data_IF_120718727524
#
_entry.id   IF_120718727524
#
_cell.length_a   1.000
_cell.length_b   1.000
_cell.length_c   1.000
_cell.angle_alpha   90.00
_cell.angle_beta   90.00
_cell.angle_gamma   90.00
#
_symmetry.space_group_name_H-M   'P 1'
#
loop_
_entity.id
_entity.type
_entity.pdbx_description
1 polymer ?
#
# COMPACT_ATOMS: atom_id res chain seq x y z
N UNK A 1 31.63 11.57 3.66
CA UNK A 1 30.55 11.22 4.25
C UNK A 1 29.03 11.46 4.80
N UNK A 2 28.32 10.50 4.32
CA UNK A 2 26.44 10.66 3.93
C UNK A 2 25.93 10.94 5.16
N UNK A 3 24.97 12.00 5.45
CA UNK A 3 24.37 12.09 6.73
C UNK A 3 22.70 11.93 6.10
N UNK A 4 22.22 10.99 6.56
CA UNK A 4 20.87 10.62 6.44
C UNK A 4 19.80 11.30 7.23
N UNK A 5 18.97 11.97 6.45
CA UNK A 5 17.75 12.72 6.75
C UNK A 5 16.62 11.96 6.76
N UNK A 6 15.44 11.40 7.99
CA UNK A 6 14.79 10.92 7.66
C UNK A 6 13.57 12.42 7.38
N UNK A 7 12.63 12.21 6.82
CA UNK A 7 11.39 12.74 6.65
C UNK A 7 10.12 12.15 7.05
N UNK A 8 9.58 12.76 7.01
CA UNK A 8 8.37 12.36 8.38
C UNK A 8 7.53 10.64 7.80
N UNK A 9 8.27 10.23 6.91
CA UNK A 9 7.77 9.34 6.16
C UNK A 9 8.51 7.98 5.92
N UNK A 10 10.24 8.28 6.28
CA UNK A 10 11.06 7.46 6.50
C UNK A 10 12.18 7.30 5.19
N UNK A 11 11.72 8.01 4.29
CA UNK A 11 12.57 8.44 2.83
C UNK A 11 13.76 8.72 3.16
N UNK A 12 14.95 8.34 2.95
CA UNK A 12 16.74 8.36 3.03
C UNK A 12 16.83 9.68 1.67
N UNK A 13 17.13 10.91 2.12
CA UNK A 13 17.69 11.86 1.35
C UNK A 13 19.18 12.21 1.05
N UNK A 14 20.04 11.63 0.05
CA UNK A 14 21.42 12.19 0.08
C UNK A 14 21.61 13.29 -0.47
N UNK A 15 22.19 14.35 0.49
CA UNK A 15 22.81 15.47 0.07
C UNK A 15 24.24 15.31 0.35
N UNK A 16 25.40 16.21 -0.65
CA UNK A 16 26.81 16.29 -0.72
C UNK A 16 27.01 17.40 0.73
N UNK A 17 28.04 16.66 1.50
CA UNK A 17 28.12 17.98 2.22
C UNK A 17 29.71 18.83 1.34
N UNK A 18 28.52 20.21 1.88
CA UNK A 18 29.83 21.47 1.50
C UNK A 18 30.62 21.70 2.73
N UNK A 19 31.88 21.82 1.90
CA UNK A 19 33.09 22.57 2.57
C UNK A 19 33.54 23.69 3.09
N UNK A 20 32.69 24.27 4.44
CA UNK A 20 33.03 25.06 5.08
C UNK A 20 35.12 25.85 5.23
N UNK A 21 35.27 27.09 4.56
CA UNK A 21 36.46 27.34 4.88
C UNK A 21 36.56 27.63 6.44
N UNK A 22 37.41 27.58 7.05
CA UNK A 22 37.89 28.72 8.25
C UNK A 22 39.10 29.28 8.10
N UNK A 23 38.02 30.09 8.81
CA UNK A 23 39.39 31.49 8.69
C UNK A 23 38.78 32.22 10.31
N UNK A 24 40.15 32.78 11.15
CA UNK A 24 40.33 32.93 12.34
C UNK A 24 40.39 34.29 12.59
N UNK A 25 39.42 34.98 12.98
CA UNK A 25 39.79 36.24 13.94
C UNK A 25 39.33 36.41 15.37
N UNK A 26 40.11 37.20 15.80
CA UNK A 26 40.61 37.23 18.03
C UNK A 26 39.42 37.83 18.30
N UNK A 27 39.71 37.57 19.61
CA UNK A 27 39.11 37.82 20.87
C UNK A 27 38.70 38.89 21.14
N UNK A 28 37.13 39.60 21.88
CA UNK A 28 37.29 40.39 23.57
C UNK A 28 36.15 39.78 24.02
N UNK A 29 36.10 39.67 25.34
CA UNK A 29 35.07 39.04 26.02
C UNK A 29 34.53 40.48 26.49
N UNK A 30 32.81 40.77 26.84
CA UNK A 30 32.00 41.31 27.25
C UNK A 30 31.19 39.98 28.13
N UNK A 31 31.41 39.85 29.69
CA UNK A 31 30.58 39.57 30.77
C UNK A 31 29.30 40.35 30.60
N UNK A 32 27.97 40.04 30.47
CA UNK A 32 26.84 40.35 30.67
C UNK A 32 26.24 39.39 31.53
N UNK A 33 26.24 39.75 33.03
CA UNK A 33 24.94 38.62 33.93
C UNK A 33 24.23 39.03 33.49
N UNK A 34 22.81 38.74 32.95
CA UNK A 34 21.28 38.55 33.09
C UNK A 34 20.68 37.17 33.46
N UNK A 35 20.07 37.33 35.04
CA UNK A 35 19.46 36.38 35.47
C UNK A 35 18.39 36.35 34.58
N UNK A 36 17.96 35.63 34.10
CA UNK A 36 16.56 35.12 33.52
C UNK A 36 15.88 33.84 34.03
N UNK A 37 14.51 34.44 34.29
CA UNK A 37 14.04 33.54 34.79
C UNK A 37 13.50 32.24 33.76
N UNK A 38 13.70 30.86 33.88
CA UNK A 38 13.55 29.60 33.06
C UNK A 38 12.78 29.28 33.52
N UNK A 39 11.22 29.54 32.43
CA UNK A 39 10.20 29.11 32.56
C UNK A 39 10.37 27.77 32.08
N UNK A 40 10.16 26.69 32.08
CA UNK A 40 10.33 25.15 31.74
C UNK A 40 9.26 24.74 31.06
N UNK A 41 8.66 25.15 30.12
CA UNK A 41 7.87 24.97 28.66
C UNK A 41 8.07 23.31 28.78
N UNK A 42 7.22 22.81 29.33
CA UNK A 42 7.24 21.45 29.02
C UNK A 42 6.51 21.53 27.55
N UNK A 43 7.49 20.99 26.67
CA UNK A 43 7.51 20.20 25.30
C UNK A 43 6.96 18.43 25.72
N UNK A 44 6.14 19.04 25.38
CA UNK A 44 5.07 17.22 25.57
C UNK A 44 5.55 16.80 24.45
N UNK A 45 6.40 16.36 24.11
CA UNK A 45 7.40 15.08 23.43
C UNK A 45 6.30 14.08 23.22
N UNK A 46 4.99 14.31 22.35
CA UNK A 46 4.52 13.40 21.65
C UNK A 46 5.64 11.93 21.39
N UNK A 47 5.93 10.81 22.05
CA UNK A 47 6.55 10.13 21.76
C UNK A 47 5.47 9.33 20.86
N UNK A 48 6.22 9.40 19.25
CA UNK A 48 5.24 8.36 18.06
C UNK A 48 5.88 7.55 18.37
N UNK A 49 5.40 6.49 19.39
CA UNK A 49 5.45 4.83 19.64
C UNK A 49 5.37 4.33 17.61
N UNK A 50 6.53 4.63 17.02
CA UNK A 50 7.37 4.18 16.00
C UNK A 50 6.52 2.36 15.71
N UNK A 51 5.78 2.27 15.21
CA UNK A 51 5.00 1.18 15.10
C UNK A 51 5.93 0.15 14.87
N UNK A 52 7.06 -0.49 15.27
CA UNK A 52 8.20 -1.54 15.20
C UNK A 52 7.80 -2.82 15.74
N UNK A 53 7.10 -3.28 15.32
CA UNK A 53 7.66 -4.88 16.20
C UNK A 53 6.02 -5.56 16.09
N UNK A 54 4.80 -5.17 15.07
CA UNK A 54 3.92 -6.63 14.94
C UNK A 54 4.50 -7.34 13.88
N UNK A 55 4.95 -8.61 14.33
CA UNK A 55 5.15 -9.55 13.54
C UNK A 55 3.51 -10.11 13.76
N UNK A 56 3.09 -10.34 12.26
CA UNK A 56 1.91 -11.18 12.16
C UNK A 56 0.96 -9.58 11.93
N UNK A 57 -0.10 -10.02 10.91
CA UNK A 57 -1.28 -9.11 10.51
C UNK A 57 -1.95 -9.70 11.80
N UNK A 58 -3.13 -8.22 12.27
CA UNK A 58 -3.83 -8.41 13.13
C UNK A 58 -3.03 -8.95 14.93
N UNK A 59 -3.54 -8.51 15.95
CA UNK A 59 -3.34 -9.05 17.41
C UNK A 59 -3.76 -10.52 17.23
N UNK A 60 -2.88 -11.42 17.57
CA UNK A 60 -3.53 -12.30 18.16
C UNK A 60 -4.95 -12.42 18.75
N UNK A 61 -5.63 -13.36 18.90
CA UNK A 61 -6.94 -12.74 19.86
C UNK A 61 -6.71 -13.01 21.49
N UNK A 62 -6.59 -12.35 22.27
CA UNK A 62 -6.93 -12.05 23.56
C UNK A 62 -7.94 -12.82 23.95
N UNK A 63 -8.31 -14.26 24.16
CA UNK A 63 -9.34 -14.92 24.37
C UNK A 63 -10.59 -14.19 24.89
N UNK A 64 -11.21 -14.63 23.67
CA UNK A 64 -13.00 -13.97 24.23
C UNK A 64 -14.06 -12.73 23.68
N UNK A 65 -13.21 -12.24 22.49
CA UNK A 65 -13.52 -11.30 21.86
C UNK A 65 -13.68 -11.06 20.58
N UNK A 66 -14.38 -11.67 19.74
CA UNK A 66 -14.49 -11.43 18.57
C UNK A 66 -13.51 -10.71 17.10
N UNK A 67 -12.35 -11.92 17.41
CA UNK A 67 -11.10 -11.43 16.72
C UNK A 67 -11.75 -11.25 15.27
N UNK A 68 -11.10 -9.98 14.16
CA UNK A 68 -11.08 -9.72 13.38
C UNK A 68 -10.03 -11.15 12.52
N UNK A 69 -10.72 -12.10 11.74
CA UNK A 69 -9.66 -13.27 11.56
C UNK A 69 -8.32 -12.97 10.62
N UNK A 70 -7.09 -13.84 10.75
CA UNK A 70 -6.35 -13.72 10.01
C UNK A 70 -6.60 -15.05 9.13
N UNK A 71 -6.56 -14.75 7.80
CA UNK A 71 -6.74 -15.56 7.09
C UNK A 71 -5.61 -16.06 6.54
N UNK A 72 -5.94 -17.91 6.32
CA UNK A 72 -4.20 -18.13 5.83
C UNK A 72 -4.55 -18.04 4.39
N UNK A 73 -3.60 -17.64 3.48
CA UNK A 73 -3.30 -17.67 2.11
C UNK A 73 -2.41 -18.78 1.42
N UNK A 74 -2.63 -19.17 0.55
CA UNK A 74 -1.59 -19.94 -0.25
C UNK A 74 -1.31 -19.94 -1.63
N UNK A 75 0.03 -19.42 -2.32
CA UNK A 75 0.58 -19.11 -3.35
C UNK A 75 0.33 -20.10 -4.23
N UNK A 76 -0.42 -20.02 -5.49
CA UNK A 76 -0.94 -21.47 -6.08
C UNK A 76 -0.29 -21.29 -7.70
N UNK A 77 0.43 -19.80 -7.96
CA UNK A 77 1.60 -19.61 -8.92
C UNK A 77 2.50 -18.28 -8.56
N UNK A 78 3.34 -18.31 -8.85
CA UNK A 78 3.92 -16.99 -9.23
C UNK A 78 4.64 -16.70 -10.69
N UNK A 79 4.32 -15.32 -11.13
CA UNK A 79 5.34 -15.07 -12.07
C UNK A 79 6.15 -14.29 -11.96
N UNK A 80 6.87 -13.72 -12.81
CA UNK A 80 8.20 -12.78 -12.87
C UNK A 80 7.71 -11.39 -12.80
N UNK A 81 8.33 -10.45 -12.36
CA UNK A 81 8.13 -9.13 -11.99
C UNK A 81 9.43 -8.38 -12.07
N UNK A 82 9.54 -7.01 -12.24
CA UNK A 82 10.53 -6.37 -12.57
C UNK A 82 10.89 -5.94 -11.37
N UNK A 83 12.41 -5.94 -11.00
CA UNK A 83 12.90 -6.00 -9.78
C UNK A 83 13.13 -4.39 -9.15
N UNK A 84 12.75 -3.60 -10.40
CA UNK A 84 12.84 -1.78 -10.49
C UNK A 84 11.67 -1.56 -10.00
N UNK A 85 10.58 -2.09 -10.42
CA UNK A 85 9.24 -1.41 -10.12
C UNK A 85 8.99 -1.08 -8.69
N UNK A 86 8.67 -0.10 -8.34
CA UNK A 86 8.37 0.76 -7.06
C UNK A 86 7.18 0.53 -6.98
N UNK A 87 6.20 -0.42 -6.77
CA UNK A 87 4.66 -0.70 -7.60
C UNK A 87 3.82 0.21 -6.31
N UNK A 88 3.15 0.98 -6.89
CA UNK A 88 2.22 1.57 -6.04
C UNK A 88 0.79 1.62 -6.83
N UNK A 89 0.21 0.62 -7.56
CA UNK A 89 -0.93 0.22 -8.19
C UNK A 89 -0.96 -0.91 -9.01
N UNK A 90 -1.66 -1.69 -9.06
CA UNK A 90 -2.08 -2.39 -9.82
C UNK A 90 -3.04 -3.30 -9.77
N UNK A 91 -3.55 -2.98 -11.36
CA UNK A 91 -5.50 -3.63 -11.82
C UNK A 91 -4.84 -4.27 -13.43
N UNK A 92 -6.39 -5.23 -13.14
CA UNK A 92 -6.59 -5.99 -14.31
C UNK A 92 -7.61 -5.22 -15.11
N UNK A 93 -7.35 -5.04 -16.22
CA UNK A 93 -8.93 -4.68 -17.23
C UNK A 93 -8.54 -5.18 -18.18
N UNK A 94 -9.69 -5.83 -18.99
CA UNK A 94 -9.75 -6.95 -20.26
C UNK A 94 -8.91 -8.22 -20.59
N UNK A 95 -8.19 -8.86 -18.75
CA UNK A 95 -7.12 -9.90 -19.18
C UNK A 95 -5.85 -9.01 -19.22
N UNK A 96 -5.57 -7.67 -19.34
CA UNK A 96 -4.55 -7.46 -19.68
C UNK A 96 -4.34 -6.65 -17.87
N UNK A 97 -2.94 -6.70 -17.45
CA UNK A 97 -2.32 -6.46 -15.77
C UNK A 97 -1.83 -5.25 -16.71
N UNK A 98 -2.30 -3.96 -15.79
CA UNK A 98 -1.59 -2.79 -15.64
C UNK A 98 -1.12 -2.51 -14.44
N UNK A 99 0.06 -1.64 -14.63
CA UNK A 99 1.04 -1.21 -13.19
C UNK A 99 1.03 0.44 -13.31
N UNK A 100 1.14 0.83 -11.93
CA UNK A 100 2.02 1.94 -11.44
C UNK A 100 3.16 2.08 -10.68
N UNK A 101 4.01 2.60 -10.97
CA UNK A 101 5.08 2.95 -10.14
C UNK A 101 5.66 4.19 -9.84
N UNK A 102 5.69 4.13 -8.64
CA UNK A 102 7.01 5.01 -8.22
C UNK A 102 7.90 5.43 -8.64
N UNK A 103 8.85 6.09 -8.18
CA UNK A 103 9.79 7.25 -7.97
C UNK A 103 9.87 8.46 -8.73
N UNK A 104 10.40 9.63 -8.36
CA UNK A 104 10.33 10.82 -8.94
C UNK A 104 11.68 10.38 -10.01
N UNK A 105 10.98 11.05 -11.22
CA UNK A 105 12.21 10.43 -12.59
C UNK A 105 12.46 9.06 -13.06
N UNK A 106 11.22 8.36 -12.36
CA UNK A 106 11.33 6.92 -12.79
C UNK A 106 10.01 6.19 -13.10
N UNK A 107 8.77 6.96 -12.49
CA UNK A 107 7.22 6.84 -12.26
C UNK A 107 6.71 6.33 -13.94
N UNK A 108 6.32 5.49 -13.59
CA UNK A 108 5.65 5.03 -14.88
C UNK A 108 4.47 4.57 -14.85
N UNK A 109 3.45 4.65 -15.66
CA UNK A 109 2.33 3.82 -16.08
C UNK A 109 2.53 2.78 -17.25
N UNK A 110 1.77 1.26 -17.00
CA UNK A 110 2.61 0.49 -17.71
C UNK A 110 1.56 -0.88 -17.92
N UNK A 111 1.81 -1.13 -19.34
CA UNK A 111 1.08 -2.63 -19.24
C UNK A 111 2.13 -4.05 -19.46
N UNK A 112 1.88 -4.79 -18.45
CA UNK A 112 2.18 -5.63 -18.32
C UNK A 112 2.06 -7.30 -18.60
N UNK A 113 3.36 -7.85 -19.43
CA UNK A 113 2.81 -9.73 -19.55
C UNK A 113 2.53 -10.39 -18.87
N UNK A 114 1.81 -10.92 -17.77
CA UNK A 114 1.81 -11.50 -16.35
C UNK A 114 2.79 -12.82 -16.61
N UNK A 115 2.31 -13.25 -18.01
CA UNK A 115 3.53 -14.63 -17.67
C UNK A 115 4.90 -14.67 -17.93
N UNK A 116 5.30 -13.49 -19.02
CA UNK A 116 6.81 -13.46 -18.59
C UNK A 116 7.64 -12.49 -17.51
N UNK A 117 6.00 -11.35 -17.04
CA UNK A 117 6.70 -10.39 -16.48
C UNK A 117 7.27 -8.90 -17.16
N UNK A 118 7.22 -9.12 -18.80
CA UNK A 118 7.29 -8.52 -19.71
C UNK A 118 6.72 -6.80 -19.74
N UNK A 119 7.60 -5.94 -19.52
CA UNK A 119 6.70 -4.68 -19.51
C UNK A 119 6.67 -4.77 -21.10
N UNK A 120 5.41 -4.38 -21.74
CA UNK A 120 4.81 -4.19 -23.01
C UNK A 120 4.60 -2.82 -23.32
N UNK A 121 4.29 -2.15 -22.75
CA UNK A 121 4.22 -0.84 -23.01
C UNK A 121 4.21 0.15 -21.55
N UNK A 122 5.25 1.28 -21.52
CA UNK A 122 5.45 1.75 -20.66
C UNK A 122 5.01 3.95 -21.13
N UNK A 123 4.70 4.21 -20.37
CA UNK A 123 4.62 5.98 -20.20
C UNK A 123 4.87 6.57 -19.02
N UNK A 124 6.22 7.46 -19.15
CA UNK A 124 6.94 7.91 -18.29
C UNK A 124 6.09 9.14 -17.61
N UNK A 125 6.02 9.25 -16.30
CA UNK A 125 5.17 10.60 -16.38
C UNK A 125 6.48 11.83 -15.58
N UNK A 126 5.81 13.48 -15.56
CA UNK A 126 6.74 14.22 -15.52
C UNK A 126 7.88 14.13 -14.30
N UNK A 127 9.08 13.84 -15.12
CA UNK A 127 10.26 13.91 -13.81
C UNK A 127 9.85 14.19 -11.85
N UNK A 128 9.03 15.24 -12.09
CA UNK A 128 8.38 16.27 -10.46
C UNK A 128 7.10 14.99 -10.48
N UNK A 129 6.97 14.67 -10.54
CA UNK A 129 5.93 13.81 -10.43
C UNK A 129 6.03 12.05 -9.57
N UNK A 130 5.47 11.89 -8.65
CA UNK A 130 5.34 10.32 -8.24
C UNK A 130 4.28 9.50 -8.49
N UNK A 131 4.22 8.61 -9.07
CA UNK A 131 3.11 7.85 -9.74
C UNK A 131 2.81 7.44 -8.24
N UNK A 132 1.60 6.97 -8.14
CA UNK A 132 0.40 6.43 -7.05
C UNK A 132 -0.77 4.88 -7.69
N UNK A 133 -1.60 4.91 -6.63
CA UNK A 133 -2.38 4.26 -6.93
C UNK A 133 -2.92 4.64 -8.37
N UNK A 134 -3.42 3.39 -8.92
CA UNK A 134 -3.67 2.90 -10.18
C UNK A 134 -5.62 2.07 -9.99
N UNK A 135 -6.47 2.86 -10.95
CA UNK A 135 -7.70 2.44 -11.19
C UNK A 135 -8.12 2.49 -12.43
N UNK A 136 -9.23 1.82 -12.69
CA UNK A 136 -10.00 1.37 -14.08
C UNK A 136 -11.46 2.48 -13.47
N UNK A 137 -11.75 3.18 -14.63
CA UNK A 137 -12.36 4.27 -14.58
C UNK A 137 -13.16 4.69 -15.82
N UNK A 138 -14.45 4.23 -16.25
CA UNK A 138 -15.11 4.44 -17.62
C UNK A 138 -14.50 4.15 -18.82
N UNK A 139 -13.62 2.72 -18.71
CA UNK A 139 -12.72 2.43 -19.58
C UNK A 139 -11.52 2.97 -20.00
N UNK A 140 -10.98 3.68 -18.95
CA UNK A 140 -9.93 4.54 -18.91
C UNK A 140 -9.00 4.28 -17.78
N UNK A 141 -8.03 4.07 -17.95
CA UNK A 141 -6.43 3.86 -16.40
C UNK A 141 -6.45 5.70 -15.76
N UNK A 142 -6.99 5.71 -14.80
CA UNK A 142 -6.55 6.52 -13.73
C UNK A 142 -5.53 6.35 -12.96
N UNK A 143 -4.42 6.90 -12.90
CA UNK A 143 -3.24 7.23 -11.89
C UNK A 143 -3.06 8.30 -11.66
N UNK A 144 -3.13 8.42 -9.68
CA UNK A 144 -2.63 9.22 -8.89
C UNK A 144 -1.65 9.63 -8.47
N UNK A 145 -1.38 10.41 -8.11
CA UNK A 145 0.31 11.22 -7.95
C UNK A 145 0.41 11.34 -6.39
N UNK A 146 1.35 11.03 -5.74
CA UNK A 146 1.94 11.20 -4.90
C UNK A 146 1.10 12.89 -3.90
N UNK A 147 1.89 14.09 -3.85
CA UNK A 147 1.65 15.04 -3.49
C UNK A 147 1.29 16.23 -3.93
N UNK A 148 0.94 16.22 -5.36
CA UNK A 148 0.45 16.77 -6.22
C UNK A 148 -1.36 16.96 -6.07
N UNK A 149 -1.67 15.70 -5.50
CA UNK A 149 -3.09 15.41 -5.28
C UNK A 149 -3.81 15.51 -6.56
N UNK A 150 -3.32 14.96 -7.89
CA UNK A 150 -3.68 14.85 -8.91
C UNK A 150 -3.60 13.46 -9.50
N UNK A 151 -5.17 13.49 -10.52
CA UNK A 151 -5.01 11.85 -11.09
C UNK A 151 -4.82 12.34 -12.81
N UNK A 152 -4.10 11.70 -13.41
CA UNK A 152 -3.90 11.45 -14.91
C UNK A 152 -4.70 10.39 -15.43
N UNK A 153 -5.35 10.84 -16.86
CA UNK A 153 -6.16 9.98 -17.29
C UNK A 153 -5.60 9.35 -18.21
N UNK A 154 -5.33 7.84 -18.78
CA UNK A 154 -4.86 7.36 -20.04
C UNK A 154 -6.26 6.27 -20.60
N UNK A 155 -5.72 6.26 -21.70
CA UNK A 155 -6.39 4.93 -22.80
C UNK A 155 -5.89 3.89 -22.49
N UNK A 156 -6.16 2.26 -22.41
CA UNK A 156 -5.49 1.51 -21.74
C UNK A 156 -4.58 1.13 -22.67
N UNK A 157 -4.97 1.09 -24.07
CA UNK A 157 -3.87 0.10 -25.56
C UNK A 157 -3.01 0.89 -25.58
N UNK A 158 -2.91 2.43 -25.81
CA UNK A 158 -1.60 2.89 -26.23
C UNK A 158 -1.04 3.72 -24.87
N UNK A 159 -1.28 3.76 -23.81
CA UNK A 159 -1.46 4.82 -22.48
C UNK A 159 -1.32 6.00 -22.97
N UNK A 160 -2.24 6.86 -23.49
CA UNK A 160 -1.61 7.82 -23.98
C UNK A 160 -2.68 8.85 -23.19
N UNK A 161 -2.31 10.27 -22.57
CA UNK A 161 -2.37 10.70 -21.46
C UNK A 161 -3.96 12.01 -22.07
N UNK A 162 -4.88 11.49 -21.70
CA UNK A 162 -6.00 12.81 -22.78
C UNK A 162 -6.67 13.35 -21.29
N UNK A 163 -6.48 13.00 -19.91
CA UNK A 163 -6.65 14.22 -19.27
C UNK A 163 -6.27 14.46 -17.74
N UNK A 164 -6.54 15.08 -17.07
CA UNK A 164 -5.98 15.45 -15.58
C UNK A 164 -7.33 15.81 -14.71
N UNK A 165 -7.20 15.81 -13.35
CA UNK A 165 -7.92 16.14 -12.51
C UNK A 165 -7.56 16.26 -11.37
N UNK A 166 -7.98 17.27 -9.68
CA UNK A 166 -7.38 17.23 -9.08
C UNK A 166 -7.99 16.44 -7.78
N UNK A 167 -7.59 15.97 -6.75
CA UNK A 167 -8.47 15.70 -5.76
C UNK A 167 -8.23 16.06 -4.41
N UNK A 168 -6.92 16.82 -4.43
CA UNK A 168 -7.13 17.47 -2.85
C UNK A 168 -5.83 16.51 -2.21
N UNK A 169 -5.35 17.20 -1.30
CA UNK A 169 -4.34 16.29 -0.65
C UNK A 169 -3.32 15.02 -1.04
N UNK A 170 -2.92 14.18 -0.39
CA UNK A 170 -2.04 12.86 -1.11
C UNK A 170 -3.07 11.89 -1.77
N UNK A 171 -2.69 11.43 -2.61
CA UNK A 171 -3.16 10.07 -3.09
C UNK A 171 -1.78 8.98 -2.83
N UNK A 172 -2.37 7.46 -2.33
CA UNK A 172 -1.35 6.88 -2.45
C UNK A 172 -2.48 5.56 -3.30
N UNK A 173 -3.54 5.00 -2.58
CA UNK A 173 -3.77 3.75 -3.44
C UNK A 173 -5.34 4.59 -3.96
N UNK A 174 -6.17 3.42 -5.03
CA UNK A 174 -7.17 3.61 -5.44
C UNK A 174 -8.05 2.55 -6.02
N UNK A 175 -9.33 2.46 -6.00
CA UNK A 175 -10.08 1.46 -6.67
C UNK A 175 -11.46 1.98 -6.91
N UNK A 176 -12.18 1.17 -7.25
CA UNK A 176 -13.72 1.61 -7.54
C UNK A 176 -15.08 0.77 -7.32
N UNK A 177 -15.62 1.69 -6.12
CA UNK A 177 -16.50 0.98 -5.24
C UNK A 177 -17.96 1.43 -5.61
N UNK A 178 -19.09 0.85 -6.12
CA UNK A 178 -20.23 1.43 -6.44
C UNK A 178 -20.33 2.53 -7.32
N UNK A 179 -19.46 2.29 -8.69
CA UNK A 179 -18.94 3.69 -9.31
C UNK A 179 -18.95 4.75 -8.52
N UNK A 180 -17.65 5.03 -7.73
CA UNK A 180 -17.09 5.52 -7.39
C UNK A 180 -15.68 5.68 -7.08
N UNK A 181 -15.05 6.43 -7.50
CA UNK A 181 -13.49 6.50 -6.59
C UNK A 181 -13.31 6.77 -5.53
N UNK A 182 -12.40 5.56 -5.05
CA UNK A 182 -11.78 5.61 -3.85
C UNK A 182 -10.42 5.75 -3.61
N UNK A 183 -10.13 6.62 -3.06
CA UNK A 183 -8.63 7.40 -2.60
C UNK A 183 -8.22 7.11 -1.03
N UNK A 184 -7.28 6.39 -1.00
CA UNK A 184 -6.84 6.52 0.23
C UNK A 184 -5.11 7.61 0.59
N UNK A 185 -4.94 7.77 1.59
CA UNK A 185 -3.69 8.48 1.41
C UNK A 185 -2.89 8.30 2.81
N UNK A 186 -3.08 6.86 3.79
CA UNK A 186 -1.97 6.49 4.35
C UNK A 186 -2.81 6.73 5.85
N UNK A 187 -3.92 7.34 6.21
CA UNK A 187 -4.39 8.02 7.06
C UNK A 187 -5.76 6.51 7.22
N UNK A 188 -6.59 6.60 8.08
CA UNK A 188 -7.25 5.67 8.56
C UNK A 188 -8.59 5.73 7.48
N UNK A 189 -8.76 7.03 6.74
CA UNK A 189 -9.82 7.21 6.37
C UNK A 189 -9.87 7.30 4.87
N UNK A 190 -10.76 6.22 3.80
CA UNK A 190 -10.99 6.29 2.71
C UNK A 190 -11.44 7.56 2.41
N UNK A 191 -11.26 8.08 0.75
CA UNK A 191 -12.21 9.48 -0.14
C UNK A 191 -12.79 8.85 -1.04
N UNK A 192 -14.43 9.26 -0.83
CA UNK A 192 -14.57 9.06 -2.40
C UNK A 192 -15.44 9.93 -3.17
N UNK A 193 -14.98 9.59 -4.55
CA UNK A 193 -15.55 10.70 -5.53
C UNK A 193 -15.83 10.00 -6.58
N UNK A 194 -16.86 11.13 -7.27
CA UNK A 194 -17.14 10.42 -8.38
C UNK A 194 -16.94 10.27 -9.58
N UNK A 195 -17.22 9.63 -10.41
CA UNK A 195 -16.62 9.09 -11.50
C UNK A 195 -16.57 9.86 -12.94
N UNK A 196 -17.39 11.20 -12.87
CA UNK A 196 -17.35 11.93 -13.86
C UNK A 196 -16.74 13.59 -14.05
N UNK A 197 -16.93 13.92 -12.32
CA UNK A 197 -16.05 15.00 -12.13
C UNK A 197 -15.09 15.12 -11.38
N UNK A 198 -15.16 13.68 -10.69
CA UNK A 198 -14.27 13.94 -9.50
C UNK A 198 -14.26 14.55 -8.11
N UNK A 199 -15.63 15.21 -7.72
CA UNK A 199 -15.52 15.51 -7.04
C UNK A 199 -15.69 14.81 -5.54
N UNK A 200 -15.57 14.92 -4.61
CA UNK A 200 -15.27 14.40 -3.33
C UNK A 200 -16.99 14.38 -2.52
N UNK A 201 -17.45 12.98 -2.60
CA UNK A 201 -19.09 13.08 -2.36
C UNK A 201 -18.94 12.50 -0.74
N UNK A 202 -18.20 11.68 -0.60
CA UNK A 202 -17.96 10.84 0.94
C UNK A 202 -16.92 10.09 1.60
N UNK A 203 -16.92 10.44 3.00
CA UNK A 203 -15.59 9.35 3.73
C UNK A 203 -16.01 8.47 4.53
N UNK A 204 -15.28 7.14 4.51
CA UNK A 204 -15.44 6.48 5.58
C UNK A 204 -14.12 6.05 6.26
N UNK A 205 -14.19 6.26 7.52
CA UNK A 205 -12.94 5.26 8.22
C UNK A 205 -12.99 4.42 8.30
N UNK A 206 -11.72 3.70 8.16
CA UNK A 206 -11.75 2.22 8.56
C UNK A 206 -10.87 1.66 9.88
N UNK A 207 -11.79 0.48 10.50
CA UNK A 207 -11.53 0.29 11.77
C UNK A 207 -11.35 -0.97 11.93
N UNK A 208 -10.55 -1.52 12.90
CA UNK A 208 -10.53 -2.85 13.24
C UNK A 208 -10.73 -2.74 15.12
N UNK A 209 -12.29 -3.46 14.87
CA UNK A 209 -12.79 -3.69 16.73
C UNK A 209 -13.35 -2.28 17.00
N UNK A 210 -13.18 -0.97 16.33
CA UNK A 210 -13.00 0.16 16.80
C UNK A 210 -11.70 1.25 16.91
N UNK A 211 -10.32 0.71 16.75
CA UNK A 211 -9.41 1.06 16.64
C UNK A 211 -8.94 1.43 15.02
N UNK A 212 -8.65 2.74 14.65
CA UNK A 212 -8.49 2.99 13.21
C UNK A 212 -6.99 2.03 13.13
N UNK A 213 -7.28 2.32 11.35
CA UNK A 213 -6.07 1.55 10.79
C UNK A 213 -5.70 2.21 9.99
N UNK A 214 -4.74 2.83 10.17
CA UNK A 214 -3.71 3.96 9.43
C UNK A 214 -2.71 3.09 8.43
N UNK A 215 -2.36 3.65 8.06
CA UNK A 215 -1.62 2.85 6.44
C UNK A 215 -2.06 2.63 5.58
N UNK A 216 -3.06 3.03 5.34
CA UNK A 216 -3.80 2.31 4.03
C UNK A 216 -2.99 3.24 2.89
N UNK A 217 -2.75 1.81 1.80
CA UNK A 217 -1.67 2.15 0.98
C UNK A 217 -2.59 1.78 -0.47
N UNK A 218 -2.25 0.73 -1.26
CA UNK A 218 -2.80 0.83 -2.32
C UNK A 218 -4.07 -0.73 -1.74
N UNK A 219 -5.26 -0.07 -3.14
CA UNK A 219 -6.50 -0.82 -2.53
C UNK A 219 -6.97 -1.31 -3.96
N UNK A 220 -7.46 -2.56 -3.72
CA UNK A 220 -8.52 -3.38 -5.00
C UNK A 220 -9.88 -3.55 -4.12
N UNK A 221 -10.82 -3.44 -5.35
CA UNK A 221 -12.28 -3.84 -4.88
C UNK A 221 -12.36 -5.54 -5.46
N UNK A 222 -12.63 -6.31 -4.43
CA UNK A 222 -13.21 -7.96 -4.75
C UNK A 222 -14.40 -8.00 -4.01
N UNK A 223 -14.76 -8.49 -4.88
CA UNK A 223 -16.63 -9.10 -4.79
C UNK A 223 -17.44 -7.86 -3.40
N UNK A 224 -17.13 -6.82 -4.16
CA UNK A 224 -17.95 -6.14 -2.95
C UNK A 224 -16.93 -5.65 -1.66
N UNK A 225 -15.91 -6.19 -1.21
CA UNK A 225 -15.00 -5.34 -0.19
C UNK A 225 -13.75 -4.63 -0.81
N UNK A 226 -13.07 -3.84 -0.12
CA UNK A 226 -12.06 -3.64 -0.51
C UNK A 226 -10.93 -4.10 -0.19
N UNK A 227 -9.91 -4.44 -0.64
CA UNK A 227 -8.40 -5.10 -0.10
C UNK A 227 -7.65 -3.69 -0.06
N UNK A 228 -6.96 -3.69 1.04
CA UNK A 228 -6.01 -2.73 1.57
C UNK A 228 -4.93 -3.13 1.39
N UNK A 229 -3.46 -2.61 1.30
CA UNK A 229 -2.60 -2.93 1.54
C UNK A 229 -2.60 -1.71 2.97
N UNK A 230 -1.73 -2.47 3.95
CA UNK A 230 -1.49 -1.46 5.15
C UNK A 230 0.22 -1.34 5.50
N UNK A 231 0.65 -0.27 4.76
CA UNK A 231 2.20 0.13 4.88
C UNK A 231 2.45 0.32 6.37
N UNK A 232 3.65 0.46 6.55
CA UNK A 232 4.90 -0.56 6.02
C UNK A 232 4.93 -1.90 6.67
N UNK A 233 3.29 -2.66 6.85
CA UNK A 233 3.34 -4.02 6.97
C UNK A 233 3.03 -5.11 5.60
N UNK A 234 3.13 -6.22 5.83
CA UNK A 234 3.24 -7.46 5.06
C UNK A 234 1.86 -7.68 4.86
N UNK A 235 0.41 -6.33 5.49
CA UNK A 235 -0.80 -7.21 5.49
C UNK A 235 -1.54 -6.55 4.79
N UNK A 236 -2.76 -7.19 4.20
CA UNK A 236 -3.79 -6.76 3.32
C UNK A 236 -5.02 -6.64 4.45
N UNK A 237 -5.77 -5.77 4.58
CA UNK A 237 -7.12 -5.54 5.24
C UNK A 237 -8.08 -5.71 4.24
N UNK A 238 -9.08 -6.71 4.76
CA UNK A 238 -10.31 -6.99 3.99
C UNK A 238 -11.49 -6.01 4.64
N UNK A 239 -12.20 -5.20 3.84
CA UNK A 239 -12.57 -4.30 4.57
C UNK A 239 -14.04 -3.95 3.37
N UNK A 240 -15.31 -4.10 4.62
CA UNK A 240 -16.79 -3.76 4.39
C UNK A 240 -16.74 -1.99 3.94
N UNK A 241 -16.92 -1.97 2.36
CA UNK A 241 -17.52 -0.91 1.99
C UNK A 241 -18.35 -0.25 3.02
N UNK A 242 -19.16 -0.49 3.02
CA UNK A 242 -20.60 0.70 4.18
C UNK A 242 -20.19 0.82 5.12
N UNK A 243 -19.61 -0.53 6.00
CA UNK A 243 -19.39 0.01 7.50
C UNK A 243 -18.13 0.61 7.55
N UNK A 244 -16.66 0.85 6.75
CA UNK A 244 -15.21 0.67 7.05
C UNK A 244 -14.93 -0.23 8.06
N UNK A 245 -15.55 -1.53 8.48
CA UNK A 245 -15.08 -2.30 9.67
C UNK A 245 -13.69 -3.12 8.76
N UNK A 246 -12.98 -3.87 9.24
CA UNK A 246 -12.17 -4.70 8.95
C UNK A 246 -13.09 -5.79 9.27
N UNK A 247 -13.08 -6.87 7.94
CA UNK A 247 -13.32 -8.07 8.44
C UNK A 247 -12.56 -9.57 8.19
N UNK A 248 -11.46 -9.06 7.97
CA UNK A 248 -10.07 -10.14 7.81
C UNK A 248 -9.06 -9.47 7.64
N UNK A 249 -7.72 -10.09 7.32
CA UNK A 249 -6.96 -9.68 7.65
C UNK A 249 -5.99 -10.62 6.71
N UNK A 250 -5.12 -10.32 5.84
CA UNK A 250 -4.04 -11.16 4.96
C UNK A 250 -3.04 -11.11 5.39
N UNK A 251 -1.75 -11.74 5.43
CA UNK A 251 -0.77 -11.98 5.55
C UNK A 251 0.22 -12.46 4.97
N UNK A 252 0.85 -11.53 3.86
CA UNK A 252 1.82 -11.93 2.57
C UNK A 252 3.32 -11.97 3.04
N UNK A 253 3.36 -11.81 4.72
CA UNK A 253 5.04 -12.26 4.76
C UNK A 253 5.47 -13.23 4.54
N UNK A 254 5.16 -14.37 4.32
CA UNK A 254 5.87 -15.32 4.04
C UNK A 254 5.57 -15.74 2.49
N UNK A 255 5.24 -14.95 1.55
CA UNK A 255 5.38 -15.11 0.15
C UNK A 255 6.52 -14.06 -0.49
N UNK A 256 7.13 -13.46 0.54
CA UNK A 256 8.72 -12.62 0.47
C UNK A 256 9.22 -12.38 1.63
N UNK A 257 9.80 -13.52 2.33
CA UNK A 257 10.23 -13.32 3.91
C UNK A 257 11.62 -11.96 3.39
N UNK A 258 11.31 -11.06 4.55
CA UNK A 258 12.08 -9.74 4.42
C UNK A 258 13.46 -10.07 4.45
N UNK A 259 14.45 -11.27 4.50
CA UNK A 259 15.54 -11.61 4.59
C UNK A 259 15.64 -11.70 3.13
N UNK A 260 14.90 -12.26 2.36
CA UNK A 260 15.01 -12.01 0.33
C UNK A 260 15.08 -10.75 0.23
N UNK A 261 14.23 -9.93 0.67
CA UNK A 261 14.53 -8.26 -0.08
C UNK A 261 15.64 -7.34 0.07
N UNK A 262 16.08 -6.95 -1.32
CA UNK A 262 17.13 -6.26 -1.42
C UNK A 262 17.15 -5.24 -0.84
N UNK A 263 15.63 -4.49 -0.64
CA UNK A 263 15.71 -3.30 -0.21
C UNK A 263 14.82 -2.50 1.22
N UNK A 264 15.34 -1.91 2.20
CA UNK A 264 13.85 -2.16 2.97
C UNK A 264 12.81 -1.32 2.94
N UNK A 265 12.60 -0.84 1.72
CA UNK A 265 11.10 -0.49 0.89
C UNK A 265 10.39 -1.33 0.66
N UNK A 266 11.35 -2.52 0.02
CA UNK A 266 10.74 -3.73 -0.79
C UNK A 266 9.66 -4.41 0.32
N UNK A 267 8.61 -3.33 0.31
CA UNK A 267 6.95 -3.87 1.31
C UNK A 267 5.82 -4.79 0.01
N UNK A 268 5.09 -5.27 1.00
CA UNK A 268 4.05 -5.32 0.00
C UNK A 268 2.61 -4.53 -0.41
N UNK A 269 2.52 -4.16 -1.80
CA UNK A 269 2.06 -3.16 -2.09
C UNK A 269 1.86 -3.60 -3.64
N UNK A 270 0.14 -3.52 -3.72
CA UNK A 270 -0.27 -4.05 -5.60
C UNK A 270 -0.96 -5.25 -4.85
N UNK A 271 -2.05 -5.40 -5.68
CA UNK A 271 -3.15 -6.31 -5.37
C UNK A 271 -4.12 -6.07 -6.71
N UNK A 272 -4.22 -7.12 -7.40
CA UNK A 272 -5.25 -7.08 -8.42
C UNK A 272 -6.00 -8.30 -8.57
N UNK A 273 -7.37 -8.07 -8.54
CA UNK A 273 -8.54 -9.52 -9.24
C UNK A 273 -8.91 -9.23 -10.45
N UNK A 274 -8.62 -10.11 -10.83
CA UNK A 274 -8.98 -10.79 -12.26
C UNK A 274 -10.69 -10.89 -12.30
N UNK A 275 -11.90 -10.44 -12.73
CA UNK A 275 -13.19 -10.84 -12.46
C UNK A 275 -13.46 -11.72 -13.79
N UNK A 276 -12.74 -11.89 -14.41
CA UNK A 276 -13.32 -12.50 -15.38
C UNK A 276 -13.28 -14.12 -15.03
N UNK A 277 -11.83 -14.24 -14.28
CA UNK A 277 -11.41 -15.78 -13.93
C UNK A 277 -11.46 -15.78 -12.17
N UNK A 278 -11.99 -14.73 -11.82
CA UNK A 278 -11.92 -14.98 -9.84
C UNK A 278 -10.34 -14.99 -9.52
N UNK A 279 -9.36 -14.64 -10.15
CA UNK A 279 -7.81 -14.41 -9.56
C UNK A 279 -7.61 -13.37 -8.87
N UNK A 280 -7.34 -13.69 -7.66
CA UNK A 280 -6.61 -12.58 -6.98
C UNK A 280 -4.72 -12.57 -7.08
N UNK A 281 -4.25 -11.53 -7.32
CA UNK A 281 -2.73 -11.47 -7.96
C UNK A 281 -2.33 -10.37 -6.31
N UNK A 282 -1.01 -10.65 -5.81
CA UNK A 282 -0.43 -9.55 -4.96
C UNK A 282 1.02 -9.43 -5.34
N UNK A 283 1.52 -8.78 -5.30
CA UNK A 283 3.18 -8.31 -5.26
C UNK A 283 3.68 -7.06 -4.41
N UNK A 284 4.66 -6.57 -4.63
CA UNK A 284 5.03 -5.28 -3.83
C UNK A 284 6.23 -4.91 -4.26
N UNK A 285 6.58 -3.87 -3.62
CA UNK A 285 7.58 -2.92 -4.50
C UNK A 285 9.38 -3.35 -3.94
N UNK A 286 9.61 -3.34 -5.28
CA UNK A 286 10.86 -4.35 -5.82
C UNK A 286 10.94 -5.86 -5.78
N UNK A 287 9.54 -6.64 -5.48
CA UNK A 287 9.19 -7.80 -5.48
C UNK A 287 9.60 -8.11 -7.01
N UNK A 288 10.51 -9.62 -6.80
CA UNK A 288 11.07 -10.25 -8.22
C UNK A 288 9.29 -10.82 -8.78
N UNK A 289 8.57 -10.98 -7.80
CA UNK A 289 7.18 -11.98 -8.48
C UNK A 289 6.01 -10.96 -7.86
N UNK A 290 5.14 -11.39 -9.06
CA UNK A 290 3.50 -11.46 -8.50
C UNK A 290 3.39 -12.65 -8.61
N UNK A 291 2.82 -12.70 -7.21
CA UNK A 291 1.86 -13.96 -6.58
C UNK A 291 0.43 -14.24 -6.81
N UNK A 292 -0.62 -15.37 -7.60
CA UNK A 292 -1.09 -15.88 -7.34
C UNK A 292 -1.76 -16.06 -6.00
N UNK A 293 -2.79 -15.97 -5.56
CA UNK A 293 -2.96 -16.28 -4.18
C UNK A 293 -4.63 -16.90 -3.82
N UNK A 294 -4.82 -17.52 -3.02
CA UNK A 294 -6.16 -18.39 -2.57
C UNK A 294 -5.80 -18.18 -1.00
N UNK A 295 -7.08 -17.53 -0.87
CA UNK A 295 -7.82 -17.65 0.05
C UNK A 295 -8.07 -19.31 0.71
N UNK A 296 -7.57 -19.55 2.14
CA UNK A 296 -7.41 -21.03 2.51
C UNK A 296 -9.02 -20.64 3.06
N UNK A 297 -9.93 -21.88 3.01
CA UNK A 297 -11.00 -21.70 3.94
C UNK A 297 -10.72 -22.11 5.36
N UNK A 298 -11.36 -22.03 6.64
CA UNK A 298 -10.93 -22.22 7.58
C UNK A 298 -11.60 -24.09 7.42
N UNK A 299 -10.65 -24.98 7.49
CA UNK A 299 -10.90 -26.80 7.83
C UNK A 299 -12.27 -26.70 8.84
N UNK A 300 -13.27 -26.86 7.87
CA UNK A 300 -14.28 -27.12 8.80
C UNK A 300 -14.16 -28.91 9.75
N UNK A 301 -13.89 -28.17 10.82
CA UNK A 301 -13.58 -29.40 12.03
C UNK A 301 -14.53 -31.13 11.65
N UNK A 302 -15.94 -30.89 11.06
CA UNK A 302 -17.06 -31.31 10.75
C UNK A 302 -16.39 -32.64 9.78
N UNK A 303 -15.49 -32.31 9.03
CA UNK A 303 -14.95 -33.34 8.02
C UNK A 303 -14.41 -34.30 8.45
N UNK A 304 -13.61 -34.29 10.01
CA UNK A 304 -12.66 -35.74 9.80
C UNK A 304 -12.88 -36.58 10.79
N UNK A 305 -14.36 -36.39 11.22
CA UNK A 305 -15.22 -37.58 11.89
C UNK A 305 -15.80 -38.74 11.05
N UNK A 306 -16.06 -38.36 10.08
CA UNK A 306 -16.66 -39.40 9.47
C UNK A 306 -15.53 -40.56 8.20
N UNK A 307 -14.44 -40.58 8.48
CA UNK A 307 -13.87 -41.28 7.57
C UNK A 307 -13.00 -42.94 8.40
N UNK A 308 -13.76 -42.95 9.94
CA UNK A 308 -13.01 -44.60 11.02
C UNK A 308 -13.65 -45.16 11.44
N UNK A 309 -15.11 -45.47 10.95
CA UNK A 309 -16.02 -46.49 11.43
C UNK A 309 -16.45 -47.38 10.61
N UNK A 310 -15.62 -48.07 9.46
CA UNK A 310 -16.39 -49.06 8.66
C UNK A 310 -15.10 -49.68 8.62
N UNK A 311 -14.51 -50.91 9.32
CA UNK A 311 -14.04 -52.13 9.06
C UNK A 311 -13.42 -52.56 10.31
N UNK A 312 -14.62 -52.96 11.14
CA UNK A 312 -14.49 -54.26 12.08
C UNK A 312 -15.42 -55.14 12.49
N UNK A 313 -16.22 -55.55 11.62
CA UNK A 313 -17.11 -56.55 12.15
C UNK A 313 -17.23 -57.37 10.69
N UNK A 314 -15.99 -58.85 10.51
CA UNK A 314 -16.50 -60.26 10.41
C UNK A 314 -15.49 -61.13 10.93
N UNK A 315 -15.73 -61.63 12.05
CA UNK A 315 -15.30 -62.70 11.93
C UNK A 315 -16.81 -63.73 13.18
#
# INVERSE_FOLDING_TARGET
MFVYRHDRIGFCRIEPCGRYGVTPKRLFPVILLLTGLMCPAFVQAHTHESFVGRQGCGEPPRSDTGAVPVRHITSVARYPHDRNAFTQGLVFYKGELYESTGLRGYSSVRRVDLISGRVLKARHLDKKLFGEGLAVINHQLVQLTWETGSGLIYTPVDLQLIGSFTFGGEGWGSTVVDNRLVISDGTARLRFFTTDTYQQVASLDVRDRGAPVEGLNELESVEGLIYANVYPSDCIAQIDARSGQVIGWLDLGELMPRAERTDRAAVANGIAYNPDTRELFVTGKFWPYIFQIKLLQPENPDKQTAGDNADDRRL
#
